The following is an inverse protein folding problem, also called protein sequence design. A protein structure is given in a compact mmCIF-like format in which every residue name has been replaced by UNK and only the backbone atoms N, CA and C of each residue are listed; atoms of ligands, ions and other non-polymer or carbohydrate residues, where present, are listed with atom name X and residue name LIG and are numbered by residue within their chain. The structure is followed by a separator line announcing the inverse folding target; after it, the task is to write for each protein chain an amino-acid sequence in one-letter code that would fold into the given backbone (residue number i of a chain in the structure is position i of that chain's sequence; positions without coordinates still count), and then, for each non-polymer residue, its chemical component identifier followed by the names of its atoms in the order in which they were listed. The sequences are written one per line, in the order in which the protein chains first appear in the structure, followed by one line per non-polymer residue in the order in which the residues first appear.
data_IF_275505795414
#
_entry.id   IF_275505795414
#
_cell.length_a   1.000
_cell.length_b   1.000
_cell.length_c   1.000
_cell.angle_alpha   90.00
_cell.angle_beta   90.00
_cell.angle_gamma   90.00
#
_symmetry.space_group_name_H-M   'P 1'
#
loop_
_entity.id
_entity.type
_entity.pdbx_description
1 polymer ?
#
# COMPACT_ATOMS: atom_id res chain seq x y z
N UNK A 1 3.78 -30.49 9.16
CA UNK A 1 5.25 -31.19 9.17
C UNK A 1 5.86 -30.43 9.98
N UNK A 2 6.28 -29.32 9.21
CA UNK A 2 7.43 -28.21 9.65
C UNK A 2 6.87 -28.09 11.09
N UNK A 3 6.11 -27.73 12.07
CA UNK A 3 5.62 -27.55 13.27
C UNK A 3 6.46 -28.60 14.45
N UNK A 4 6.55 -29.46 14.21
CA UNK A 4 6.07 -31.14 14.72
C UNK A 4 8.02 -31.49 14.56
N UNK A 5 8.80 -30.28 13.46
CA UNK A 5 10.03 -30.91 13.57
C UNK A 5 10.24 -31.75 12.55
N UNK A 6 9.01 -32.49 11.73
CA UNK A 6 9.31 -33.63 10.81
C UNK A 6 9.81 -33.28 9.94
N UNK A 7 9.89 -31.95 9.57
CA UNK A 7 10.93 -31.58 7.69
C UNK A 7 12.06 -30.93 7.68
N UNK A 8 12.93 -30.53 9.30
CA UNK A 8 14.02 -29.93 9.58
C UNK A 8 14.65 -30.71 10.92
N UNK A 9 14.26 -31.24 11.64
CA UNK A 9 14.41 -32.15 12.55
C UNK A 9 14.14 -31.24 13.54
N UNK A 10 13.82 -30.30 13.82
CA UNK A 10 13.45 -29.23 14.85
C UNK A 10 12.27 -28.93 14.99
N UNK A 11 11.73 -29.34 16.28
CA UNK A 11 10.58 -29.06 16.40
C UNK A 11 9.96 -27.61 17.46
N UNK A 12 9.38 -27.01 16.75
CA UNK A 12 8.64 -25.56 17.19
C UNK A 12 8.09 -25.34 18.14
N UNK A 13 8.75 -25.71 19.48
CA UNK A 13 8.09 -25.74 20.75
C UNK A 13 8.01 -24.63 21.50
N UNK A 14 7.18 -24.42 22.30
CA UNK A 14 7.69 -22.84 23.56
C UNK A 14 9.04 -22.23 23.47
N UNK A 15 9.37 -23.75 24.19
CA UNK A 15 11.15 -22.94 24.50
C UNK A 15 12.05 -23.05 23.30
N UNK A 16 12.07 -23.65 22.31
CA UNK A 16 12.43 -23.02 21.17
C UNK A 16 12.17 -21.92 20.44
N UNK A 17 11.35 -21.18 21.00
CA UNK A 17 10.99 -19.67 20.17
C UNK A 17 11.03 -18.55 21.25
N UNK A 18 11.03 -19.01 22.69
CA UNK A 18 11.28 -18.25 23.94
C UNK A 18 13.05 -18.14 23.34
N UNK A 19 13.90 -19.02 23.37
CA UNK A 19 15.05 -18.56 22.85
C UNK A 19 15.34 -17.40 21.46
N UNK A 20 14.65 -17.38 20.66
CA UNK A 20 14.49 -16.78 19.98
C UNK A 20 14.06 -14.79 20.13
N UNK A 21 12.70 -15.32 20.76
CA UNK A 21 11.92 -14.05 21.06
C UNK A 21 11.92 -13.12 22.26
N UNK A 22 13.00 -13.85 23.02
CA UNK A 22 13.44 -13.35 24.33
C UNK A 22 11.86 -13.13 25.39
N UNK A 23 10.97 -14.24 25.17
CA UNK A 23 9.47 -14.26 26.00
C UNK A 23 9.71 -15.63 26.52
N UNK A 24 9.49 -15.85 27.92
CA UNK A 24 9.12 -16.95 28.82
C UNK A 24 8.42 -17.93 27.93
N UNK A 25 8.95 -19.14 28.00
CA UNK A 25 7.61 -20.52 26.95
C UNK A 25 6.51 -20.42 27.54
N UNK A 26 6.37 -20.59 28.82
CA UNK A 26 5.47 -20.30 29.80
C UNK A 26 4.17 -19.30 29.53
N UNK A 27 5.03 -18.09 28.84
CA UNK A 27 3.84 -16.85 28.74
C UNK A 27 3.15 -17.25 27.29
N UNK A 28 4.18 -18.07 26.01
CA UNK A 28 3.89 -18.41 25.01
C UNK A 28 2.34 -19.24 25.13
N UNK A 29 2.71 -20.25 25.93
CA UNK A 29 1.68 -21.66 26.18
C UNK A 29 0.49 -20.85 26.69
N UNK A 30 0.66 -19.95 27.72
CA UNK A 30 -0.50 -19.36 28.70
C UNK A 30 -1.06 -18.69 27.50
N UNK A 31 -0.53 -17.81 26.92
CA UNK A 31 -1.13 -16.98 25.55
C UNK A 31 -2.09 -17.79 24.62
N UNK A 32 -1.20 -18.71 24.01
CA UNK A 32 -2.11 -19.60 22.98
C UNK A 32 -3.12 -20.38 23.53
N UNK A 33 -2.92 -21.25 24.88
CA UNK A 33 -4.07 -21.44 25.39
C UNK A 33 -5.54 -20.52 25.53
N UNK A 34 -5.24 -19.29 26.33
CA UNK A 34 -6.04 -18.49 26.35
C UNK A 34 -6.88 -17.70 24.97
N UNK A 35 -5.77 -17.47 24.01
CA UNK A 35 -7.07 -16.95 22.71
C UNK A 35 -7.38 -18.61 22.41
N UNK A 36 -7.30 -19.64 22.70
CA UNK A 36 -7.83 -20.76 22.10
C UNK A 36 -9.32 -20.66 22.85
N UNK A 37 -9.11 -20.70 24.23
CA UNK A 37 -10.48 -20.30 24.96
C UNK A 37 -11.54 -19.00 24.92
N UNK A 38 -11.29 -18.00 23.84
CA UNK A 38 -11.91 -17.05 24.10
C UNK A 38 -12.20 -16.38 22.72
N UNK A 39 -13.09 -15.80 22.41
CA UNK A 39 -13.16 -15.06 21.06
C UNK A 39 -12.02 -13.91 21.18
N UNK A 40 -11.29 -14.07 19.97
CA UNK A 40 -9.75 -13.46 19.54
C UNK A 40 -9.68 -13.18 18.26
N UNK A 41 -9.10 -11.78 18.25
CA UNK A 41 -9.09 -11.05 16.90
C UNK A 41 -7.44 -10.74 16.99
N UNK A 42 -6.92 -11.75 15.92
CA UNK A 42 -5.64 -11.55 15.83
C UNK A 42 -5.42 -9.93 14.46
N UNK A 43 -4.99 -8.78 15.42
CA UNK A 43 -4.31 -7.61 14.41
C UNK A 43 -3.26 -7.91 14.27
N UNK A 44 -2.35 -7.15 13.32
CA UNK A 44 -1.40 -7.17 12.72
C UNK A 44 -0.66 -5.97 11.83
N UNK A 45 0.02 -5.09 12.74
CA UNK A 45 0.49 -3.82 11.69
C UNK A 45 1.09 -3.77 10.77
N UNK A 46 1.02 -3.02 9.84
CA UNK A 46 1.56 -3.48 8.27
C UNK A 46 3.22 -3.17 8.30
N UNK A 47 3.67 -2.26 9.65
CA UNK A 47 5.44 -2.66 9.45
C UNK A 47 5.83 -4.25 9.40
N UNK A 48 5.26 -4.80 9.89
CA UNK A 48 5.92 -6.64 10.40
C UNK A 48 6.15 -7.20 8.76
N UNK A 49 5.68 -6.20 7.89
CA UNK A 49 6.06 -6.98 6.36
C UNK A 49 7.64 -6.27 5.44
N UNK A 50 7.43 -5.13 6.02
CA UNK A 50 8.25 -4.32 5.67
C UNK A 50 9.78 -4.45 5.96
N UNK A 51 9.89 -6.06 6.02
CA UNK A 51 11.48 -6.56 6.76
C UNK A 51 11.97 -7.63 5.59
N UNK A 52 12.68 -8.14 6.06
CA UNK A 52 13.68 -9.34 5.14
C UNK A 52 12.71 -10.58 5.90
N UNK A 53 11.75 -11.54 4.52
CA UNK A 53 11.19 -12.33 4.85
C UNK A 53 9.83 -12.17 5.39
N UNK A 54 9.00 -10.53 4.88
CA UNK A 54 7.96 -9.64 5.52
C UNK A 54 7.00 -10.21 5.06
N UNK A 55 7.00 -11.65 4.16
CA UNK A 55 5.65 -12.35 3.95
C UNK A 55 5.32 -13.43 5.04
N UNK A 56 5.94 -13.84 5.90
CA UNK A 56 6.08 -14.98 6.94
C UNK A 56 5.24 -14.43 7.93
N UNK A 57 5.46 -13.03 8.48
CA UNK A 57 4.47 -13.18 9.46
C UNK A 57 3.51 -12.64 9.22
N UNK A 58 2.65 -12.55 8.42
CA UNK A 58 1.37 -12.59 7.70
C UNK A 58 0.52 -13.87 7.00
N UNK A 59 1.45 -14.12 6.69
CA UNK A 59 0.91 -15.90 6.02
C UNK A 59 0.81 -16.63 7.55
N UNK A 60 2.11 -16.52 8.56
CA UNK A 60 2.05 -17.70 9.90
C UNK A 60 0.28 -17.01 10.65
N UNK A 61 0.35 -14.94 10.59
CA UNK A 61 -1.14 -14.42 11.24
C UNK A 61 -2.45 -15.14 10.77
N UNK A 62 -2.23 -15.50 9.68
CA UNK A 62 -3.78 -16.54 8.63
C UNK A 62 -3.68 -17.66 8.97
N UNK A 63 -2.66 -18.41 9.21
CA UNK A 63 -2.61 -19.49 9.44
C UNK A 63 -3.24 -20.06 11.10
N UNK A 64 -2.25 -19.25 11.85
CA UNK A 64 -2.67 -19.05 13.82
C UNK A 64 -4.22 -18.48 13.77
N UNK A 65 -5.10 -18.16 12.79
CA UNK A 65 -5.87 -17.86 12.67
C UNK A 65 -7.11 -18.48 12.60
N UNK A 66 -6.67 -19.60 11.39
CA UNK A 66 -7.18 -20.27 11.53
C UNK A 66 -7.16 -21.89 11.94
N UNK A 67 -6.51 -21.75 12.59
CA UNK A 67 -6.01 -22.78 13.72
C UNK A 67 -7.49 -23.11 14.96
N UNK A 68 -7.16 -21.16 14.77
CA UNK A 68 -8.07 -21.43 16.35
C UNK A 68 -9.66 -21.32 15.86
N UNK A 69 -9.91 -21.12 14.57
CA UNK A 69 -11.50 -21.36 13.87
C UNK A 69 -12.44 -20.27 14.10
N UNK A 70 -11.65 -19.28 14.46
CA UNK A 70 -13.00 -18.26 14.43
C UNK A 70 -13.16 -17.33 13.41
N UNK A 71 -12.43 -17.22 12.31
CA UNK A 71 -12.55 -16.33 11.11
C UNK A 71 -14.21 -16.81 10.89
N UNK A 72 -14.47 -15.43 10.29
CA UNK A 72 -16.03 -15.41 9.78
C UNK A 72 -16.98 -15.00 11.01
N UNK A 73 -16.75 -15.22 11.86
CA UNK A 73 -16.97 -14.77 13.60
C UNK A 73 -17.34 -13.08 13.92
N UNK A 74 -18.45 -12.59 14.29
CA UNK A 74 -17.98 -11.32 14.96
C UNK A 74 -16.78 -11.28 15.69
N UNK A 75 -15.91 -10.05 16.17
CA UNK A 75 -14.86 -10.12 16.92
C UNK A 75 -13.34 -11.73 16.90
N UNK A 76 -13.67 -12.33 16.08
CA UNK A 76 -12.95 -13.59 15.47
C UNK A 76 -12.31 -12.85 14.03
N UNK A 77 -11.26 -13.94 14.59
CA UNK A 77 -10.53 -13.92 12.64
C UNK A 77 -9.26 -13.07 12.77
N UNK A 78 -8.90 -12.28 12.04
CA UNK A 78 -7.77 -11.42 11.78
C UNK A 78 -8.26 -10.08 11.23
N UNK A 79 -7.13 -9.44 10.66
CA UNK A 79 -7.19 -8.24 10.37
C UNK A 79 -5.61 -7.01 10.44
N UNK A 80 -5.14 -6.60 9.23
CA UNK A 80 -4.38 -5.70 9.07
C UNK A 80 -4.44 -4.43 8.81
N UNK A 81 -3.72 -3.63 9.80
CA UNK A 81 -4.00 -1.76 9.32
C UNK A 81 -4.60 -1.60 10.01
N UNK A 82 -5.33 -1.79 11.01
CA UNK A 82 -6.32 -1.30 12.10
C UNK A 82 -5.96 0.24 12.79
N UNK A 83 -4.78 0.37 13.08
CA UNK A 83 -3.68 1.33 13.27
C UNK A 83 -2.81 1.72 12.75
N UNK A 84 -3.05 1.69 11.52
CA UNK A 84 -1.73 2.35 10.19
C UNK A 84 -2.64 3.30 9.49
N UNK A 85 -3.64 2.91 9.12
CA UNK A 85 -4.35 4.24 8.37
C UNK A 85 -6.11 4.04 8.86
N UNK A 86 -6.79 5.10 8.48
CA UNK A 86 -8.06 5.54 8.61
C UNK A 86 -8.40 4.76 7.76
N UNK A 87 -10.05 3.88 7.85
CA UNK A 87 -10.69 3.27 7.46
C UNK A 87 -10.73 1.66 7.74
N UNK A 88 -10.00 1.32 7.85
CA UNK A 88 -9.72 -0.58 8.33
C UNK A 88 -10.66 -0.22 9.79
N UNK A 89 -11.80 -1.24 9.37
CA UNK A 89 -12.60 -1.56 10.71
C UNK A 89 -13.91 -0.81 10.54
N UNK A 90 -13.73 0.15 9.86
CA UNK A 90 -14.93 1.09 9.58
C UNK A 90 -16.09 0.61 8.76
N UNK A 91 -17.19 0.90 8.96
CA UNK A 91 -18.49 0.61 8.14
C UNK A 91 -18.05 1.49 6.97
N UNK A 92 -18.17 1.33 5.50
CA UNK A 92 -17.97 1.68 4.60
C UNK A 92 -19.85 1.59 3.74
N UNK A 93 -19.57 2.29 2.96
CA UNK A 93 -20.54 2.05 1.51
C UNK A 93 -19.62 1.80 0.60
N UNK A 94 -20.02 0.67 -0.47
CA UNK A 94 -19.05 0.01 -1.41
C UNK A 94 -19.70 0.98 -2.75
N UNK A 95 -18.99 2.05 -2.80
CA UNK A 95 -19.33 3.26 -3.89
C UNK A 95 -18.15 3.26 -4.64
N UNK A 96 -17.53 2.74 -5.69
CA UNK A 96 -16.45 3.24 -6.33
C UNK A 96 -16.63 4.80 -6.96
N UNK A 97 -15.55 5.68 -5.71
CA UNK A 97 -15.70 6.89 -6.57
C UNK A 97 -15.03 6.89 -8.25
N UNK A 98 -15.38 8.23 -8.81
CA UNK A 98 -15.12 8.77 -10.16
C UNK A 98 -13.42 9.50 -9.77
N UNK A 99 -12.84 8.98 -10.78
CA UNK A 99 -11.63 9.91 -10.91
C UNK A 99 -11.34 10.15 -12.76
N UNK A 100 -10.27 10.84 -12.58
CA UNK A 100 -9.59 11.16 -14.11
C UNK A 100 -9.26 9.62 -14.75
N UNK A 101 -9.20 9.61 -15.76
CA UNK A 101 -9.05 8.65 -17.04
C UNK A 101 -7.37 8.71 -16.46
N UNK A 102 -6.86 7.31 -16.39
CA UNK A 102 -5.13 7.06 -16.79
C UNK A 102 -4.93 6.48 -17.92
N UNK A 103 -5.66 6.45 -18.66
CA UNK A 103 -5.59 5.98 -19.95
C UNK A 103 -5.01 4.78 -19.96
N UNK A 104 -4.72 3.79 -21.28
CA UNK A 104 -4.03 2.66 -20.69
C UNK A 104 -2.64 2.76 -21.43
N UNK A 105 -1.79 2.25 -20.50
CA UNK A 105 -0.04 2.73 -21.19
C UNK A 105 0.05 1.17 -21.89
N UNK A 106 0.18 1.34 -23.17
CA UNK A 106 0.54 0.13 -24.07
C UNK A 106 2.13 -0.27 -23.55
N UNK A 107 2.93 0.05 -22.74
CA UNK A 107 3.98 -0.28 -21.97
C UNK A 107 3.27 -1.40 -20.91
N UNK A 108 3.60 -2.64 -21.09
CA UNK A 108 2.84 -3.48 -19.58
C UNK A 108 4.24 -4.48 -18.83
N UNK A 109 5.89 -3.68 -19.58
CA UNK A 109 6.70 -3.93 -18.52
C UNK A 109 6.71 -2.88 -17.25
N UNK A 110 7.05 -3.80 -16.17
CA UNK A 110 7.62 -3.15 -15.13
C UNK A 110 8.32 -3.54 -13.91
N UNK A 111 8.80 -2.95 -13.07
CA UNK A 111 9.51 -3.54 -11.96
C UNK A 111 8.89 -3.96 -10.66
N UNK A 112 8.95 -4.62 -9.68
CA UNK A 112 8.49 -4.67 -8.47
C UNK A 112 9.13 -2.85 -7.51
N UNK A 113 8.57 -1.87 -6.79
CA UNK A 113 8.42 -0.31 -6.71
C UNK A 113 9.78 -0.25 -6.26
N UNK A 114 10.09 -1.29 -5.29
CA UNK A 114 11.44 -0.47 -4.38
C UNK A 114 12.79 -1.37 -4.60
N UNK A 115 13.11 -1.80 -6.22
CA UNK A 115 14.01 -2.29 -7.15
C UNK A 115 14.26 -1.17 -8.41
N UNK A 116 13.71 0.50 -7.91
CA UNK A 116 14.51 1.45 -8.64
C UNK A 116 15.91 1.72 -8.55
N UNK A 117 16.85 1.63 -7.46
CA UNK A 117 17.87 1.56 -7.52
C UNK A 117 18.97 0.32 -7.88
N UNK A 118 18.20 -0.99 -8.35
CA UNK A 118 19.09 -2.37 -8.59
C UNK A 118 18.61 -2.06 -10.44
N UNK A 119 17.20 -1.72 -10.37
CA UNK A 119 17.41 -1.29 -11.94
C UNK A 119 18.04 -0.03 -12.77
N UNK A 120 18.60 0.58 -11.83
CA UNK A 120 19.29 1.76 -12.41
C UNK A 120 20.89 1.55 -12.62
N UNK A 121 21.15 0.70 -11.42
CA UNK A 121 22.48 0.83 -11.69
C UNK A 121 22.52 -0.88 -12.42
N UNK A 122 21.81 -1.57 -13.12
CA UNK A 122 22.14 -2.99 -13.84
C UNK A 122 20.71 -3.10 -14.75
N UNK A 123 21.13 -2.76 -15.36
CA UNK A 123 20.01 -2.34 -16.74
C UNK A 123 20.81 -3.91 -17.69
N UNK A 124 19.52 -4.64 -17.88
CA UNK A 124 19.74 -6.38 -18.45
C UNK A 124 20.40 -7.04 -17.56
N UNK A 125 20.38 -6.62 -16.18
CA UNK A 125 20.43 -7.74 -15.21
C UNK A 125 19.05 -8.40 -14.48
N UNK A 126 19.34 -9.81 -14.74
CA UNK A 126 18.40 -10.46 -14.30
C UNK A 126 17.58 -10.91 -12.73
N UNK A 127 16.05 -10.87 -12.64
CA UNK A 127 15.61 -10.91 -11.54
C UNK A 127 14.60 -11.75 -11.28
N UNK A 128 14.18 -12.15 -10.11
CA UNK A 128 12.83 -13.46 -10.17
C UNK A 128 12.07 -12.40 -9.53
N UNK A 129 11.07 -12.67 -9.28
CA UNK A 129 9.41 -11.77 -8.61
C UNK A 129 8.27 -12.46 -8.84
N UNK A 130 7.79 -13.24 -8.22
CA UNK A 130 6.63 -14.27 -7.83
C UNK A 130 6.83 -15.02 -8.92
N UNK A 131 7.95 -16.02 -9.47
CA UNK A 131 7.23 -17.13 -10.16
C UNK A 131 7.80 -17.26 -11.73
N UNK A 132 8.44 -15.82 -11.60
CA UNK A 132 8.65 -15.26 -12.99
C UNK A 132 9.97 -14.81 -12.95
N UNK A 133 11.10 -15.10 -13.88
CA UNK A 133 12.25 -14.50 -14.39
C UNK A 133 12.28 -13.26 -15.46
N UNK A 134 12.62 -12.24 -14.51
CA UNK A 134 12.58 -11.05 -15.60
C UNK A 134 14.00 -10.61 -15.57
N UNK A 135 14.11 -8.83 -16.32
CA UNK A 135 15.41 -8.97 -16.96
C UNK A 135 15.08 -6.80 -16.51
N UNK A 136 16.10 -6.34 -15.63
CA UNK A 136 16.09 -4.78 -15.67
C UNK A 136 15.91 -3.94 -16.96
N UNK A 137 14.71 -3.01 -17.30
CA UNK A 137 15.04 -2.07 -18.47
C UNK A 137 15.84 -1.06 -18.08
N UNK A 138 16.54 -0.90 -19.36
CA UNK A 138 17.35 0.13 -19.64
C UNK A 138 17.19 1.73 -19.60
N UNK A 139 16.25 2.27 -18.42
CA UNK A 139 15.93 3.61 -18.12
C UNK A 139 16.78 4.82 -18.44
N UNK A 140 16.60 5.78 -19.27
CA UNK A 140 16.78 7.07 -19.82
C UNK A 140 16.24 8.25 -18.93
N UNK A 141 15.24 8.22 -19.12
CA UNK A 141 13.78 9.55 -18.41
C UNK A 141 13.60 8.97 -17.07
N UNK A 142 13.42 9.51 -15.53
CA UNK A 142 12.65 9.39 -14.84
C UNK A 142 11.73 10.70 -15.03
N UNK A 143 10.43 10.29 -14.66
CA UNK A 143 9.36 11.08 -14.48
C UNK A 143 8.63 10.89 -13.06
N UNK A 144 8.94 12.26 -11.97
CA UNK A 144 8.12 11.80 -10.94
C UNK A 144 7.35 13.24 -10.11
N UNK A 145 6.26 13.14 -9.62
CA UNK A 145 4.75 13.59 -9.10
C UNK A 145 4.53 12.92 -7.98
N UNK A 146 4.28 14.08 -7.05
CA UNK A 146 3.88 13.44 -5.75
C UNK A 146 4.29 12.60 -4.18
N UNK A 147 5.93 12.39 -4.64
CA UNK A 147 6.16 11.51 -3.77
C UNK A 147 7.97 12.10 -3.76
N UNK A 148 8.81 11.22 -3.24
CA UNK A 148 10.18 11.97 -2.82
C UNK A 148 10.99 10.73 -2.43
N UNK A 149 11.43 9.88 -3.13
CA UNK A 149 12.33 9.15 -3.25
C UNK A 149 13.61 8.77 -2.20
N UNK A 150 14.46 10.26 -2.08
CA UNK A 150 15.31 10.62 -1.30
C UNK A 150 14.74 10.40 0.42
N UNK A 151 13.30 10.60 0.56
CA UNK A 151 12.65 9.95 1.74
C UNK A 151 12.26 8.45 2.04
N UNK A 152 12.02 7.74 1.19
CA UNK A 152 10.84 7.08 1.47
C UNK A 152 11.99 5.30 0.63
N UNK A 153 12.57 5.64 0.09
CA UNK A 153 13.76 4.74 -0.49
C UNK A 153 15.16 4.36 0.48
N UNK A 154 15.47 3.19 0.87
CA UNK A 154 16.40 2.69 1.66
C UNK A 154 18.12 3.02 1.00
N UNK A 155 19.41 2.69 1.71
CA UNK A 155 20.12 3.10 1.11
C UNK A 155 20.72 4.15 0.41
N UNK A 156 20.23 5.18 0.65
CA UNK A 156 20.31 6.21 0.27
C UNK A 156 21.26 7.23 -0.70
N UNK A 157 22.70 6.21 -0.13
CA UNK A 157 23.93 6.67 -0.98
C UNK A 157 23.65 5.94 -2.01
N UNK A 158 23.27 4.72 -1.88
CA UNK A 158 23.16 3.76 -3.35
C UNK A 158 22.40 4.20 -4.41
N UNK A 159 21.28 4.98 -3.52
CA UNK A 159 20.04 5.50 -4.53
C UNK A 159 20.73 6.77 -5.27
N UNK A 160 21.84 7.72 -4.68
CA UNK A 160 22.60 8.79 -4.97
C UNK A 160 22.94 8.32 -6.53
N UNK A 161 24.16 7.24 -6.32
CA UNK A 161 24.74 6.59 -7.46
C UNK A 161 23.78 6.50 -8.62
N UNK A 162 22.98 5.45 -8.43
CA UNK A 162 21.68 5.27 -8.89
C UNK A 162 21.10 6.17 -9.84
N UNK A 163 20.75 7.56 -9.05
CA UNK A 163 19.82 8.51 -9.71
C UNK A 163 20.69 9.42 -10.43
N UNK A 164 22.08 8.92 -10.87
CA UNK A 164 22.94 9.34 -11.68
C UNK A 164 22.88 8.70 -12.83
N UNK A 165 22.46 7.87 -13.39
CA UNK A 165 22.39 7.02 -14.54
C UNK A 165 21.51 7.42 -15.69
N UNK A 166 20.10 7.69 -15.22
CA UNK A 166 19.13 8.37 -16.21
C UNK A 166 20.10 9.96 -17.00
N UNK A 167 19.60 9.75 -18.20
CA UNK A 167 19.90 11.46 -19.08
C UNK A 167 18.89 12.24 -18.72
N UNK A 168 17.85 12.34 -18.03
CA UNK A 168 16.97 13.42 -17.78
C UNK A 168 15.92 12.90 -16.22
N UNK A 169 16.00 13.44 -15.16
CA UNK A 169 15.23 13.71 -14.15
C UNK A 169 14.49 14.67 -14.20
N UNK A 170 12.91 14.52 -13.77
CA UNK A 170 11.89 15.53 -13.63
C UNK A 170 10.93 15.29 -13.18
N UNK A 171 11.28 16.30 -12.19
CA UNK A 171 10.53 16.68 -10.40
C UNK A 171 9.29 17.59 -10.47
N UNK A 172 8.02 17.05 -10.44
CA UNK A 172 7.28 17.81 -9.72
C UNK A 172 7.09 18.33 -8.42
N UNK A 173 7.46 19.34 -8.23
CA UNK A 173 7.45 19.29 -6.63
C UNK A 173 7.39 21.39 -6.32
N UNK A 174 6.40 21.06 -4.90
CA UNK A 174 5.71 22.32 -4.38
C UNK A 174 6.79 22.69 -3.87
N UNK A 175 7.84 22.38 -2.74
CA UNK A 175 9.02 22.61 -1.95
C UNK A 175 10.41 21.97 -2.46
N UNK A 176 11.27 22.98 -1.71
CA UNK A 176 13.01 22.51 -2.15
C UNK A 176 13.33 21.17 -1.97
N UNK A 177 12.95 19.88 -1.94
CA UNK A 177 13.06 18.79 -1.15
C UNK A 177 14.26 18.38 -1.55
N UNK A 178 14.90 17.03 -0.78
CA UNK A 178 15.93 16.39 -1.21
C UNK A 178 15.95 15.93 -2.60
N UNK A 179 14.21 15.49 -3.08
CA UNK A 179 14.20 15.02 -4.81
C UNK A 179 14.49 15.64 -5.89
N UNK A 180 14.03 16.87 -5.29
CA UNK A 180 14.03 17.82 -6.07
C UNK A 180 15.45 18.21 -6.37
N UNK A 181 16.06 18.27 -5.55
CA UNK A 181 17.28 19.20 -5.13
C UNK A 181 18.33 18.02 -6.36
N UNK A 182 17.91 16.96 -6.59
CA UNK A 182 18.46 15.62 -7.60
C UNK A 182 17.85 15.96 -8.86
N UNK A 183 17.26 16.80 -9.57
CA UNK A 183 16.48 16.75 -11.04
C UNK A 183 17.23 17.79 -11.59
N UNK A 184 17.03 17.41 -13.13
CA UNK A 184 17.80 18.33 -13.62
C UNK A 184 16.38 19.38 -14.21
N UNK A 185 15.13 19.03 -14.15
CA UNK A 185 14.30 19.76 -14.50
C UNK A 185 13.40 19.91 -13.08
N UNK A 186 12.84 21.19 -12.23
CA UNK A 186 12.02 21.10 -11.54
C UNK A 186 10.80 22.23 -12.36
N UNK A 187 9.39 21.41 -11.76
CA UNK A 187 8.23 22.11 -12.34
C UNK A 187 7.51 22.67 -11.17
N UNK A 188 7.37 23.63 -10.49
CA UNK A 188 7.06 24.23 -9.67
C UNK A 188 5.19 24.11 -9.70
N UNK A 189 4.60 23.03 -8.79
CA UNK A 189 3.27 22.36 -8.75
C UNK A 189 2.63 23.36 -7.60
N UNK A 190 1.39 23.83 -7.71
CA UNK A 190 0.26 24.15 -6.08
C UNK A 190 0.04 23.12 -5.76
N UNK A 191 -0.04 23.44 -4.41
CA UNK A 191 -0.81 22.59 -2.99
C UNK A 191 -2.40 22.93 -2.96
N UNK A 192 -2.44 21.39 -2.04
CA UNK A 192 -4.35 21.57 -2.39
C UNK A 192 -4.64 22.83 -2.06
N UNK A 193 -4.17 23.58 -1.39
CA UNK A 193 -5.01 25.00 -0.96
C UNK A 193 -5.05 26.26 -2.15
N UNK A 194 -4.44 25.84 -2.96
CA UNK A 194 -3.95 26.57 -4.39
C UNK A 194 -5.21 26.86 -5.66
N UNK A 195 -5.85 25.38 -5.24
CA UNK A 195 -6.61 24.64 -6.49
C UNK A 195 -8.07 24.61 -5.56
N UNK A 196 -9.41 24.04 -6.67
CA UNK A 196 -10.51 23.97 -6.21
C UNK A 196 -10.07 21.72 -6.76
N UNK A 197 -10.95 21.12 -5.99
CA UNK A 197 -11.04 19.95 -6.10
C UNK A 197 -12.18 19.46 -4.78
N UNK A 198 -12.58 17.88 -5.55
CA UNK A 198 -13.33 17.32 -4.47
C UNK A 198 -12.82 15.86 -4.28
N UNK A 199 -12.98 16.34 -2.37
CA UNK A 199 -12.27 15.02 -1.78
C UNK A 199 -13.01 13.99 -0.97
N UNK A 200 -12.68 12.51 -1.43
CA UNK A 200 -12.89 11.28 -0.91
C UNK A 200 -12.47 10.54 -0.61
N UNK A 201 -12.55 9.12 0.38
CA UNK A 201 -11.74 8.14 0.40
C UNK A 201 -12.58 7.14 0.19
N UNK A 202 -12.44 6.12 -0.32
CA UNK A 202 -12.56 4.87 -1.12
C UNK A 202 -14.03 4.24 0.41
N UNK A 203 -13.09 4.24 1.79
CA UNK A 203 -13.73 4.04 2.92
C UNK A 203 -14.33 5.14 3.70
N UNK A 204 -14.09 6.49 3.62
CA UNK A 204 -15.16 7.59 4.17
C UNK A 204 -16.50 7.36 3.89
N UNK A 205 -17.16 7.86 4.57
CA UNK A 205 -18.55 8.17 4.51
C UNK A 205 -18.67 10.10 4.24
N UNK A 206 -17.92 10.72 3.82
CA UNK A 206 -17.83 12.06 4.08
C UNK A 206 -17.34 12.46 2.32
N UNK A 207 -17.29 13.52 1.85
CA UNK A 207 -17.26 14.11 0.30
C UNK A 207 -17.50 15.27 0.84
N UNK A 208 -16.15 16.02 0.54
CA UNK A 208 -16.04 17.68 0.96
C UNK A 208 -15.50 18.11 -0.59
N UNK A 209 -16.14 19.69 -0.55
CA UNK A 209 -15.03 20.26 -1.40
C UNK A 209 -14.31 21.17 -1.02
N UNK A 210 -12.91 20.97 -1.96
CA UNK A 210 -12.06 21.49 -1.57
C UNK A 210 -11.75 22.87 -2.61
N UNK A 211 -12.43 24.18 -1.52
CA UNK A 211 -12.42 25.02 -2.56
C UNK A 211 -10.59 25.61 -2.53
N UNK A 212 -10.24 26.55 -3.59
CA UNK A 212 -8.80 27.53 -3.68
C UNK A 212 -8.97 28.54 -2.60
N UNK A 213 -8.40 28.19 -1.42
CA UNK A 213 -8.23 29.17 -0.09
C UNK A 213 -7.23 30.21 -0.92
N UNK A 214 -6.05 30.43 -1.99
CA UNK A 214 -4.98 31.12 -1.62
C UNK A 214 -4.60 31.54 -3.43
N UNK A 215 -4.19 32.34 -3.50
CA UNK A 215 -3.42 32.42 -5.45
C UNK A 215 -2.39 31.15 -5.39
N UNK A 216 -2.01 30.37 -6.20
CA UNK A 216 -1.04 30.03 -6.56
C UNK A 216 0.14 30.69 -6.32
N UNK A 217 1.20 30.15 -5.57
CA UNK A 217 2.60 31.07 -5.27
C UNK A 217 3.18 31.27 -6.64
N UNK A 218 3.97 31.95 -6.24
CA UNK A 218 4.75 32.68 -7.73
C UNK A 218 4.38 32.46 -9.04
N UNK A 219 5.06 31.14 -9.69
CA UNK A 219 5.13 30.63 -10.88
C UNK A 219 4.34 29.19 -10.94
N UNK A 220 3.87 28.52 -9.92
CA UNK A 220 3.49 27.80 -9.77
C UNK A 220 1.88 27.02 -10.57
N UNK A 221 1.87 25.94 -10.97
CA UNK A 221 0.84 25.55 -11.84
C UNK A 221 0.05 24.21 -11.15
N UNK A 222 -1.07 23.91 -11.68
CA UNK A 222 -1.66 22.61 -11.12
C UNK A 222 -0.80 21.59 -12.25
N UNK A 223 -0.69 20.35 -11.14
CA UNK A 223 -0.07 19.09 -11.87
C UNK A 223 -1.71 19.05 -13.46
N UNK A 224 -2.38 19.12 -13.54
CA UNK A 224 -3.27 19.42 -13.94
C UNK A 224 -3.04 20.14 -15.67
N UNK A 225 -2.80 21.41 -15.07
CA UNK A 225 -2.48 22.55 -16.15
C UNK A 225 -0.88 22.40 -16.69
N UNK A 226 -0.07 21.61 -16.02
CA UNK A 226 1.54 21.38 -16.28
C UNK A 226 1.03 20.05 -17.13
N UNK A 227 0.10 19.06 -17.30
CA UNK A 227 0.32 17.92 -17.79
C UNK A 227 -0.56 18.44 -19.23
N UNK A 228 -1.46 19.02 -18.89
CA UNK A 228 -2.18 19.82 -20.56
C UNK A 228 -1.80 20.64 -21.03
N UNK A 229 -0.53 21.36 -20.95
CA UNK A 229 0.39 21.66 -21.30
C UNK A 229 1.61 20.97 -22.02
N UNK A 230 2.05 19.86 -21.52
CA UNK A 230 2.75 18.64 -22.30
C UNK A 230 2.12 18.53 -23.31
N UNK A 231 0.42 17.62 -23.02
CA UNK A 231 -0.21 17.57 -23.76
C UNK A 231 -0.17 17.82 -25.22
N UNK A 232 -0.33 19.05 -25.36
CA UNK A 232 -0.34 20.64 -25.90
C UNK A 232 0.65 20.25 -26.67
N UNK A 233 1.62 20.34 -26.33
CA UNK A 233 2.97 19.99 -26.96
C UNK A 233 3.34 18.95 -28.00
N UNK A 234 2.69 17.82 -27.24
CA UNK A 234 2.56 16.24 -28.00
C UNK A 234 1.61 16.42 -28.96
N UNK A 235 0.64 17.07 -29.20
CA UNK A 235 -0.50 17.23 -29.70
C UNK A 235 -2.06 16.07 -29.61
N UNK A 236 -1.86 15.74 -28.27
CA UNK A 236 -2.60 15.35 -27.39
C UNK A 236 -3.72 15.91 -26.71
N UNK A 237 -3.44 17.02 -26.69
CA UNK A 237 -4.06 18.12 -25.61
C UNK A 237 -5.88 17.48 -25.68
N UNK A 238 -6.30 18.21 -26.85
CA UNK A 238 -8.09 17.58 -26.70
C UNK A 238 -8.48 15.94 -26.14
N UNK A 239 -7.74 14.90 -26.52
CA UNK A 239 -7.59 13.86 -26.24
C UNK A 239 -7.55 13.61 -24.63
N UNK A 240 -6.62 14.49 -24.07
CA UNK A 240 -5.95 14.55 -22.61
C UNK A 240 -7.15 14.92 -21.92
N UNK A 241 -7.68 16.27 -22.05
CA UNK A 241 -8.21 17.33 -21.38
C UNK A 241 -10.10 16.75 -21.36
N UNK A 242 -10.14 16.27 -22.56
CA UNK A 242 -11.63 16.05 -23.21
C UNK A 242 -12.31 17.27 -23.48
N UNK A 243 -11.69 18.40 -23.49
CA UNK A 243 -12.15 19.71 -23.81
C UNK A 243 -12.76 20.01 -22.29
N UNK A 244 -12.37 19.74 -21.62
CA UNK A 244 -12.92 20.18 -20.31
C UNK A 244 -12.03 21.58 -19.24
N UNK A 245 -12.48 22.03 -18.79
CA UNK A 245 -11.53 22.93 -17.77
C UNK A 245 -11.89 22.32 -16.31
N UNK A 246 -11.64 23.35 -15.38
CA UNK A 246 -10.87 22.50 -13.85
C UNK A 246 -13.04 22.40 -13.32
N UNK A 247 -13.55 23.39 -13.81
CA UNK A 247 -15.15 23.22 -13.45
C UNK A 247 -15.89 22.08 -14.04
N UNK A 248 -15.69 22.24 -15.45
CA UNK A 248 -16.21 21.13 -16.11
C UNK A 248 -15.97 19.57 -15.50
N UNK A 249 -14.94 19.43 -15.04
CA UNK A 249 -14.03 18.14 -14.33
C UNK A 249 -15.03 18.16 -12.98
N UNK A 250 -14.79 18.87 -12.01
CA UNK A 250 -15.63 18.60 -11.31
C UNK A 250 -16.73 18.59 -10.89
N UNK A 251 -17.77 19.18 -12.16
CA UNK A 251 -19.45 18.82 -12.29
C UNK A 251 -19.10 17.40 -12.85
N UNK A 252 -18.41 17.18 -13.84
CA UNK A 252 -18.34 16.12 -14.66
C UNK A 252 -18.17 14.85 -13.89
N UNK A 253 -17.37 14.77 -12.63
CA UNK A 253 -16.74 14.04 -11.78
C UNK A 253 -17.68 13.23 -10.58
N UNK A 254 -18.58 14.90 -10.20
CA UNK A 254 -19.48 14.68 -9.06
C UNK A 254 -20.59 14.35 -9.30
N UNK A 255 -21.26 14.36 -10.83
CA UNK A 255 -22.40 13.79 -11.66
C UNK A 255 -22.38 12.20 -11.68
N UNK A 256 -20.93 11.93 -11.94
CA UNK A 256 -20.95 10.42 -12.10
C UNK A 256 -20.94 9.50 -10.78
N UNK A 257 -20.19 10.42 -9.54
CA UNK A 257 -20.42 10.09 -7.96
C UNK A 257 -21.65 10.22 -7.71
N UNK A 258 -22.85 10.93 -8.08
CA UNK A 258 -23.95 11.33 -7.62
C UNK A 258 -24.71 10.06 -8.69
N UNK A 259 -24.42 9.64 -10.08
CA UNK A 259 -25.52 8.47 -10.35
C UNK A 259 -24.82 7.20 -9.86
N UNK A 260 -23.67 6.90 -9.36
CA UNK A 260 -22.97 5.81 -8.65
C UNK A 260 -23.90 5.63 -7.36
N UNK A 261 -24.02 6.55 -6.35
CA UNK A 261 -24.77 6.47 -5.23
C UNK A 261 -26.03 6.68 -5.50
N UNK A 262 -26.82 7.09 -6.68
CA UNK A 262 -28.18 6.95 -6.85
C UNK A 262 -28.09 5.33 -6.82
N UNK A 263 -27.73 4.58 -7.93
CA UNK A 263 -27.68 3.28 -8.05
C UNK A 263 -27.22 2.32 -6.39
N UNK A 264 -27.02 3.16 -5.89
CA UNK A 264 -27.30 2.34 -4.33
C UNK A 264 -27.91 2.47 -3.65
N UNK A 265 -28.94 3.28 -3.71
CA UNK A 265 -30.24 3.93 -3.37
C UNK A 265 -29.91 4.82 -2.41
N UNK A 266 -29.13 5.84 -2.31
CA UNK A 266 -28.45 6.99 -1.62
C UNK A 266 -28.77 8.14 -2.41
N UNK A 267 -29.03 9.05 -1.80
CA UNK A 267 -28.89 10.65 -2.49
C UNK A 267 -27.87 11.25 -1.98
N UNK A 268 -27.56 12.61 -2.78
CA UNK A 268 -26.65 13.36 -2.15
C UNK A 268 -27.70 14.84 -2.72
N UNK A 269 -26.75 16.21 -2.53
CA UNK A 269 -26.77 17.14 -3.09
C UNK A 269 -26.53 17.44 -4.62
N UNK A 270 -27.42 18.13 -5.51
CA UNK A 270 -26.80 19.03 -6.77
C UNK A 270 -25.44 19.57 -6.72
N UNK A 271 -24.39 19.52 -7.37
CA UNK A 271 -23.56 20.07 -7.03
C UNK A 271 -23.22 21.42 -6.65
N UNK A 272 -24.37 22.71 -7.18
CA UNK A 272 -24.04 24.21 -6.58
C UNK A 272 -24.41 23.95 -5.49
N UNK A 273 -25.49 23.03 -4.81
CA UNK A 273 -26.17 22.71 -3.37
C UNK A 273 -24.52 22.36 -2.34
N UNK A 274 -24.17 21.30 -2.72
CA UNK A 274 -23.30 20.55 -2.15
C UNK A 274 -22.15 21.16 -2.23
N UNK A 275 -21.31 21.82 -3.71
CA UNK A 275 -20.50 22.82 -3.91
C UNK A 275 -20.45 24.25 -2.66
N UNK A 276 -21.70 25.19 -2.64
CA UNK A 276 -22.10 25.59 -1.38
C UNK A 276 -21.91 25.25 0.24
N UNK A 277 -22.21 23.88 0.14
CA UNK A 277 -22.41 22.97 1.99
C UNK A 277 -21.00 23.07 2.29
N UNK A 278 -20.32 22.74 1.18
CA UNK A 278 -18.56 22.28 1.46
C UNK A 278 -18.97 20.86 2.03
N UNK A 279 -19.36 20.32 2.34
CA UNK A 279 -19.30 18.97 2.99
C UNK A 279 -20.97 17.86 2.64
N UNK A 280 -21.02 16.86 2.26
CA UNK A 280 -21.66 15.95 2.41
C UNK A 280 -21.47 14.51 3.23
N UNK A 281 -22.40 14.05 4.10
CA UNK A 281 -22.40 12.99 4.36
C UNK A 281 -22.89 11.72 3.85
N UNK A 282 -22.67 10.57 3.96
CA UNK A 282 -23.07 9.40 3.25
C UNK A 282 -23.74 8.55 4.42
N UNK A 283 -24.51 8.20 4.75
CA UNK A 283 -25.34 7.17 6.08
C UNK A 283 -24.32 5.75 6.55
N UNK A 284 -24.19 5.66 7.38
CA UNK A 284 -23.31 3.64 7.59
C UNK A 284 -24.36 2.77 6.94
N UNK A 285 -23.68 1.81 6.47
CA UNK A 285 -24.11 0.83 5.87
C UNK A 285 -24.89 0.21 6.89
N UNK A 286 -26.50 -0.27 6.84
CA UNK A 286 -27.03 -1.19 7.54
C UNK A 286 -26.58 -2.51 8.02
N UNK A 287 -25.97 -3.19 7.39
CA UNK A 287 -25.45 -4.37 7.74
C UNK A 287 -23.44 -4.40 7.48
N UNK A 288 -22.72 -4.33 8.49
CA UNK A 288 -21.60 -4.94 8.37
C UNK A 288 -21.11 -6.37 8.45
N UNK A 289 -20.95 -6.76 7.68
CA UNK A 289 -20.40 -8.50 8.07
C UNK A 289 -19.08 -8.74 8.58
N UNK A 290 -18.62 -9.59 9.30
CA UNK A 290 -17.51 -10.08 9.16
C UNK A 290 -16.90 -10.53 8.35
N UNK A 291 -15.03 -10.14 7.98
CA UNK A 291 -14.49 -10.51 7.42
C UNK A 291 -14.59 -12.10 6.82
N UNK A 292 -14.85 -12.16 5.66
CA UNK A 292 -15.38 -13.88 5.54
C UNK A 292 -16.07 -14.40 6.20
N UNK A 293 -17.63 -13.83 6.56
CA UNK A 293 -18.89 -14.46 7.02
C UNK A 293 -19.53 -15.64 5.96
N UNK A 294 -19.52 -14.69 4.68
CA UNK A 294 -20.00 -15.97 3.76
C UNK A 294 -19.64 -16.66 3.43
N UNK A 295 -18.10 -16.76 3.57
CA UNK A 295 -17.35 -18.38 3.67
C UNK A 295 -17.59 -19.28 4.42
N UNK A 296 -17.33 -18.82 5.64
CA UNK A 296 -17.51 -19.26 7.12
C UNK A 296 -19.63 -20.51 6.99
N UNK A 297 -19.72 -19.50 6.59
CA UNK A 297 -21.63 -20.08 6.39
C UNK A 297 -21.70 -21.15 5.24
N UNK A 298 -21.44 -21.25 4.03
CA UNK A 298 -21.19 -21.80 3.05
C UNK A 298 -19.66 -21.73 1.67
N UNK A 299 -18.77 -22.38 2.56
CA UNK A 299 -17.88 -22.21 1.98
C UNK A 299 -17.30 -22.85 0.26
N UNK A 300 -18.46 -23.68 -0.26
CA UNK A 300 -18.54 -24.11 -1.64
C UNK A 300 -19.18 -23.38 -2.56
N UNK A 301 -20.50 -22.29 -1.82
CA UNK A 301 -21.18 -21.49 -2.53
C UNK A 301 -19.60 -20.17 -2.78
N UNK A 302 -19.23 -19.52 -1.27
CA UNK A 302 -18.56 -18.73 -1.35
C UNK A 302 -17.01 -19.11 -2.19
N UNK A 303 -16.57 -19.47 -2.30
CA UNK A 303 -14.56 -19.84 -2.66
C UNK A 303 -14.41 -18.52 -2.76
N UNK A 304 -13.27 -18.99 -2.00
CA UNK A 304 -12.05 -18.24 -2.18
C UNK A 304 -11.39 -17.96 -2.96
N UNK A 305 -10.80 -16.68 -3.45
CA UNK A 305 -10.20 -16.65 -4.87
C UNK A 305 -8.55 -17.32 -4.95
N UNK A 306 -8.20 -18.75 -4.27
CA UNK A 306 -7.56 -19.43 -4.05
C UNK A 306 -7.50 -20.35 -4.95
N UNK A 307 -6.55 -21.46 -5.73
CA UNK A 307 -6.84 -22.56 -6.98
C UNK A 307 -7.46 -23.54 -5.60
N UNK A 308 -7.84 -23.35 -4.30
CA UNK A 308 -8.57 -24.63 -3.86
C UNK A 308 -9.68 -24.10 -3.68
N UNK A 309 -9.86 -23.01 -3.66
CA UNK A 309 -11.53 -22.02 -2.86
C UNK A 309 -11.17 -22.19 -1.23
N UNK A 310 -10.22 -22.12 -0.85
CA UNK A 310 -10.28 -22.25 0.34
C UNK A 310 -8.90 -21.20 0.91
N UNK A 311 -8.57 -21.60 2.07
CA UNK A 311 -7.72 -20.98 3.08
C UNK A 311 -6.26 -22.00 2.64
N UNK A 312 -4.69 -21.18 2.02
CA UNK A 312 -3.96 -22.37 1.44
C UNK A 312 -2.83 -21.92 2.59
N UNK A 313 -3.13 -23.09 3.41
CA UNK A 313 -1.85 -22.93 4.84
C UNK A 313 -0.47 -23.75 4.11
N UNK A 314 -0.37 -24.62 3.20
CA UNK A 314 0.42 -24.76 1.86
C UNK A 314 -0.04 -24.36 0.55
N UNK A 315 0.71 -23.82 -0.12
CA UNK A 315 0.28 -23.02 -1.47
C UNK A 315 1.46 -24.18 -2.59
N UNK A 316 0.96 -24.85 -2.94
CA UNK A 316 1.46 -25.67 -4.05
C UNK A 316 2.29 -24.66 -5.29
N UNK A 317 1.20 -23.60 -5.42
CA UNK A 317 2.37 -22.62 -6.28
C UNK A 317 3.51 -22.02 -6.05
N UNK A 318 3.50 -21.36 -4.67
CA UNK A 318 4.91 -20.97 -4.18
C UNK A 318 5.91 -22.03 -4.04
N UNK A 319 5.09 -23.35 -3.48
CA UNK A 319 6.24 -24.44 -3.23
C UNK A 319 7.16 -24.41 -4.71
N UNK A 320 6.23 -24.81 -5.58
CA UNK A 320 6.89 -24.75 -7.50
C UNK A 320 7.42 -23.70 -7.99
N UNK A 321 7.56 -22.78 -7.26
CA UNK A 321 8.50 -21.57 -7.64
C UNK A 321 9.93 -22.18 -7.19
N UNK A 322 10.18 -22.66 -6.04
CA UNK A 322 11.88 -23.50 -5.80
C UNK A 322 12.47 -22.14 -5.15
N UNK A 323 11.97 -21.34 -4.65
CA UNK A 323 12.76 -19.87 -3.79
C UNK A 323 13.06 -20.72 -2.64
N UNK A 324 14.51 -20.24 -1.85
CA UNK A 324 14.66 -20.83 -0.81
C UNK A 324 14.29 -19.91 0.15
N UNK A 325 13.94 -18.35 -0.05
CA UNK A 325 13.44 -17.06 1.13
C UNK A 325 12.45 -17.41 1.26
N UNK A 326 11.54 -18.04 0.35
CA UNK A 326 9.71 -17.94 0.79
C UNK A 326 9.36 -19.69 0.50
N UNK A 327 9.21 -20.32 1.08
CA UNK A 327 8.74 -21.61 1.38
C UNK A 327 7.27 -21.97 0.68
N UNK A 328 6.91 -23.41 0.34
CA UNK A 328 5.50 -23.32 0.11
C UNK A 328 4.81 -23.20 1.50
N UNK A 329 5.31 -22.61 2.60
CA UNK A 329 4.10 -22.32 3.92
C UNK A 329 4.93 -21.45 4.50
N UNK A 330 4.05 -20.99 5.44
CA UNK A 330 4.50 -20.42 6.86
C UNK A 330 6.12 -20.88 7.12
N UNK A 331 6.78 -19.97 7.46
CA UNK A 331 8.31 -20.63 8.19
C UNK A 331 8.80 -19.63 8.89
N UNK A 332 9.70 -19.88 9.38
CA UNK A 332 10.20 -19.84 10.31
C UNK A 332 12.36 -19.41 9.49
N UNK A 333 12.35 -18.19 9.15
CA UNK A 333 13.72 -18.01 8.17
C UNK A 333 14.65 -16.71 8.83
N UNK A 334 15.68 -17.08 9.37
CA UNK A 334 17.13 -16.22 9.86
C UNK A 334 17.01 -14.81 8.85
N UNK A 335 16.41 -13.95 9.49
CA UNK A 335 16.19 -12.61 8.72
C UNK A 335 18.09 -12.33 8.42
N UNK A 336 18.29 -11.74 7.74
CA UNK A 336 19.53 -11.52 6.94
C UNK A 336 20.50 -10.59 8.52
N UNK A 337 19.45 -9.45 8.85
CA UNK A 337 19.78 -8.26 9.80
C UNK A 337 18.66 -9.14 10.89
N UNK A 338 19.58 -9.02 12.06
CA UNK A 338 18.49 -9.18 13.43
C UNK A 338 19.47 -9.33 14.72
N UNK A 339 19.00 -9.54 15.76
CA UNK A 339 19.72 -9.28 16.73
C UNK A 339 20.94 -10.37 16.92
N UNK A 340 19.94 -11.85 16.48
CA UNK A 340 21.08 -13.38 16.78
C UNK A 340 21.80 -13.57 15.54
N UNK A 341 21.71 -12.77 14.49
CA UNK A 341 22.96 -12.38 13.39
C UNK A 341 24.24 -12.18 13.69
N UNK A 342 25.26 -12.74 13.15
CA UNK A 342 26.36 -12.22 13.22
C UNK A 342 27.08 -10.73 13.08
N UNK A 343 25.95 -10.01 12.39
CA UNK A 343 26.36 -8.80 12.37
C UNK A 343 26.00 -8.15 13.67
N UNK A 344 25.42 -8.75 14.12
CA UNK A 344 25.29 -8.15 15.56
C UNK A 344 26.13 -8.24 16.64
N UNK A 345 27.55 -8.80 16.39
CA UNK A 345 28.70 -8.47 17.22
C UNK A 345 29.14 -6.93 17.12
N UNK A 346 29.32 -6.48 16.01
CA UNK A 346 29.58 -5.03 15.09
C UNK A 346 28.55 -4.01 15.28
N UNK A 347 27.11 -4.58 15.21
CA UNK A 347 26.00 -3.80 15.21
C UNK A 347 25.08 -4.10 15.94
N UNK A 348 25.19 -3.80 17.67
CA UNK A 348 24.25 -4.47 18.42
C UNK A 348 23.07 -4.12 18.72
N UNK A 349 22.41 -2.95 18.11
CA UNK A 349 21.28 -2.02 18.07
C UNK A 349 20.59 -2.33 17.10
N UNK A 350 19.44 -2.98 17.72
CA UNK A 350 18.46 -2.69 16.41
C UNK A 350 17.08 -0.97 16.27
N UNK A 351 18.08 -0.69 14.98
CA UNK A 351 17.20 0.50 14.18
C UNK A 351 15.70 0.03 13.86
N UNK A 352 14.76 0.82 14.96
CA UNK A 352 13.71 0.88 14.37
C UNK A 352 12.88 2.20 13.69
N UNK A 353 12.83 2.20 12.67
CA UNK A 353 12.72 3.48 11.86
C UNK A 353 11.06 3.81 11.61
N UNK A 354 10.68 3.99 12.27
CA UNK A 354 8.87 4.02 12.23
C UNK A 354 8.72 5.34 11.57
N UNK A 355 7.02 5.26 11.57
CA UNK A 355 6.65 6.68 11.17
C UNK A 355 6.41 7.35 11.86
N UNK A 356 6.71 9.08 11.69
CA UNK A 356 6.92 9.99 12.52
C UNK A 356 5.59 10.64 13.01
N UNK A 357 5.44 10.85 14.32
CA UNK A 357 4.71 11.62 15.02
C UNK A 357 3.72 12.90 14.63
N UNK A 358 4.78 13.76 13.97
CA UNK A 358 4.62 14.90 13.95
C UNK A 358 4.20 15.48 12.44
N UNK A 359 4.55 14.53 11.74
CA UNK A 359 4.70 14.39 10.23
C UNK A 359 3.38 13.70 9.22
N UNK A 360 3.33 14.10 8.51
CA UNK A 360 2.93 12.55 7.16
C UNK A 360 4.59 12.26 6.19
N UNK A 361 5.08 11.26 6.63
CA UNK A 361 6.29 10.90 5.87
C UNK A 361 7.07 12.28 6.03
N UNK A 362 7.56 12.90 4.63
CA UNK A 362 8.78 14.07 4.61
C UNK A 362 7.64 15.30 4.06
N UNK A 363 6.03 15.60 4.51
CA UNK A 363 5.20 16.67 4.41
C UNK A 363 5.44 17.14 5.49
N UNK A 364 5.51 18.18 5.89
CA UNK A 364 6.12 19.41 6.56
C UNK A 364 7.12 19.23 7.25
N UNK A 365 8.42 18.71 6.48
CA UNK A 365 9.59 18.82 6.12
C UNK A 365 10.36 18.57 4.98
N UNK A 366 9.94 19.81 4.40
CA UNK A 366 10.36 20.31 3.04
C UNK A 366 11.62 20.57 2.70
N UNK A 367 12.62 19.58 3.53
CA UNK A 367 13.94 19.46 2.84
C UNK A 367 15.09 20.58 4.15
#
# INVERSE_FOLDING_TARGET
AYLAGKADGTPKTADWAAALCEIPADEIRTLARRMAAKRTFIMMSWSLQRADHGEQPYWMAITLAAMLGQIGLPGGGFGFGYGSVNGIGNAAQEIPWPSLSQGDNPVADFIPVARIADMLLDPGGAYDFNGERRSYPDIKLVYWAGGNPFHHHQELNRLVQAWQRPEAIIVHEPWWTATARHADIVLPVTTQLERNDIVCANRDLMLAASHKAVEPAGEARDDYAIFSGLAARLGVEEAFTERRDEESWLRHLYGLARQRIAAANLDIPDFDSFWRQGVTLLPEPEVVKPLLADFRDDPQAHRLATPSGLIELFSERIAGFGYADCLGHAAWLPSQEWLGAEAAERFPLHLISNQPVTKLHSQYDHG
#
